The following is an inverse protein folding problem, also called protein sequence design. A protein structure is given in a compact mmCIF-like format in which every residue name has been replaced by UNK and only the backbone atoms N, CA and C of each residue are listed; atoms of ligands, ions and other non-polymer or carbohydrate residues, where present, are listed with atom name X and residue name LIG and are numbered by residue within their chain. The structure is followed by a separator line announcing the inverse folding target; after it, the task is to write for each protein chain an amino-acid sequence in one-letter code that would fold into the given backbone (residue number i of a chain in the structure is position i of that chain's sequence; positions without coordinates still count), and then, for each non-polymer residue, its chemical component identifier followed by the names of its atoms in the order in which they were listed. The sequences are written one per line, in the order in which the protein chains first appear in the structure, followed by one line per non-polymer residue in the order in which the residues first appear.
data_IF_176760506622
#
_entry.id   IF_176760506622
#
_cell.length_a   1.000
_cell.length_b   1.000
_cell.length_c   1.000
_cell.angle_alpha   90.00
_cell.angle_beta   90.00
_cell.angle_gamma   90.00
#
_symmetry.space_group_name_H-M   'P 1'
#
loop_
_entity.id
_entity.type
_entity.pdbx_description
1 polymer ?
#
# COMPACT_ATOMS: atom_id res chain seq x y z
N UNK A 1 4.03 -18.35 -4.90
CA UNK A 1 2.75 -17.94 -3.56
C UNK A 1 2.91 -16.70 -2.73
N UNK A 2 1.92 -15.56 -3.17
CA UNK A 2 1.99 -14.21 -2.36
C UNK A 2 2.05 -13.92 -0.94
N UNK A 3 2.38 -13.03 -0.51
CA UNK A 3 2.22 -12.84 1.51
C UNK A 3 1.02 -11.50 1.35
N UNK A 4 0.24 -11.74 2.30
CA UNK A 4 -0.25 -10.55 1.66
C UNK A 4 0.22 -9.67 3.35
N UNK A 5 0.36 -8.74 3.49
CA UNK A 5 0.92 -7.38 4.58
C UNK A 5 -0.66 -6.46 5.02
N UNK A 6 -0.76 -6.28 5.87
CA UNK A 6 -1.12 -4.98 6.46
C UNK A 6 -0.44 -3.89 6.79
N UNK A 7 -0.70 -2.76 6.23
CA UNK A 7 0.47 -1.15 6.67
C UNK A 7 -1.05 -0.41 7.26
N UNK A 8 -1.04 -0.17 8.31
CA UNK A 8 -1.45 1.04 8.60
C UNK A 8 -0.71 2.27 8.31
N UNK A 9 -2.04 3.02 8.39
CA UNK A 9 -1.26 4.48 7.89
C UNK A 9 -0.90 4.75 6.58
N UNK A 10 -0.83 3.89 6.36
CA UNK A 10 -0.49 3.75 4.07
C UNK A 10 -0.91 4.84 3.31
N UNK A 11 -1.87 6.06 3.54
CA UNK A 11 -2.05 7.09 3.24
C UNK A 11 -1.00 7.92 2.25
N UNK A 12 -0.10 8.16 3.39
CA UNK A 12 1.49 9.42 3.03
C UNK A 12 1.91 8.67 4.26
N UNK A 13 3.39 9.56 3.58
CA UNK A 13 4.19 9.87 4.26
C UNK A 13 5.02 8.19 4.76
N UNK A 14 5.22 7.92 5.79
CA UNK A 14 6.20 6.57 5.88
C UNK A 14 5.61 5.71 6.03
N UNK A 15 4.23 5.44 5.93
CA UNK A 15 3.28 4.13 6.03
C UNK A 15 3.23 3.93 4.47
N UNK A 16 3.35 4.97 3.33
CA UNK A 16 3.11 4.96 1.93
C UNK A 16 4.36 4.48 1.55
N UNK A 17 5.47 4.68 2.21
CA UNK A 17 7.00 4.40 1.97
C UNK A 17 7.25 3.15 2.18
N UNK A 18 6.42 2.43 3.70
CA UNK A 18 7.04 0.91 3.76
C UNK A 18 6.28 0.35 2.76
N UNK A 19 4.68 0.76 2.35
CA UNK A 19 4.06 -0.02 2.05
C UNK A 19 4.54 -0.20 0.10
N UNK A 20 4.90 0.64 -0.38
CA UNK A 20 6.28 0.73 -1.69
C UNK A 20 7.16 -0.37 -1.44
N UNK A 21 7.61 -0.25 -0.19
CA UNK A 21 8.96 -1.49 -0.20
C UNK A 21 8.59 -2.85 -0.01
N UNK A 22 7.57 -3.01 0.98
CA UNK A 22 6.93 -4.23 0.97
C UNK A 22 6.85 -4.75 -0.84
N UNK A 23 5.51 -4.15 -1.18
CA UNK A 23 5.29 -3.98 -2.51
C UNK A 23 6.50 -4.76 -3.16
N UNK A 24 7.09 -4.03 -3.38
CA UNK A 24 8.50 -4.47 -4.48
C UNK A 24 9.63 -5.67 -3.92
N UNK A 25 9.29 -5.95 -2.81
CA UNK A 25 9.46 -7.34 -2.25
C UNK A 25 8.89 -8.48 -2.46
N UNK A 26 7.82 -8.10 -2.93
CA UNK A 26 6.78 -9.80 -3.23
C UNK A 26 5.56 -9.44 -2.78
N UNK A 27 5.19 -8.43 -1.24
CA UNK A 27 3.74 -8.60 -0.63
C UNK A 27 2.65 -8.22 -1.61
N UNK A 28 1.60 -9.05 -1.42
CA UNK A 28 0.32 -7.74 -1.67
C UNK A 28 -0.17 -7.03 -0.52
N UNK A 29 0.13 -5.98 -1.09
CA UNK A 29 -0.03 -5.18 0.59
C UNK A 29 -1.49 -4.76 0.61
N UNK A 30 -1.90 -4.28 1.89
CA UNK A 30 -3.31 -4.10 2.14
C UNK A 30 -3.11 -2.41 2.81
N UNK A 31 -3.54 -1.41 1.75
CA UNK A 31 -2.96 -0.21 2.11
C UNK A 31 -4.17 0.01 2.84
N UNK A 32 -4.34 0.53 4.58
CA UNK A 32 -4.73 0.46 5.07
C UNK A 32 -5.23 2.19 5.72
N UNK A 33 -6.80 2.74 5.59
CA UNK A 33 -6.70 4.21 6.05
C UNK A 33 -7.56 4.33 6.33
N UNK A 34 -7.67 5.26 7.67
CA UNK A 34 -9.03 5.99 8.62
C UNK A 34 -9.87 6.62 7.77
N UNK A 35 -9.49 8.04 6.78
CA UNK A 35 -10.64 9.19 6.43
C UNK A 35 -9.40 9.40 4.98
N UNK A 36 -8.45 9.29 5.19
CA UNK A 36 -7.82 10.13 3.87
C UNK A 36 -7.68 9.02 2.70
N UNK A 37 -8.82 9.01 1.63
CA UNK A 37 -9.17 7.32 0.69
C UNK A 37 -8.35 8.10 -0.36
N UNK A 38 -8.16 9.50 -0.39
CA UNK A 38 -7.48 9.76 -1.82
C UNK A 38 -5.76 9.32 -1.38
N UNK A 39 -5.20 10.10 -0.55
CA UNK A 39 -4.03 9.69 -0.72
C UNK A 39 -3.81 8.29 -0.20
N UNK A 40 -4.67 7.27 0.42
CA UNK A 40 -3.90 5.72 -0.16
C UNK A 40 -4.74 5.26 -1.38
N UNK A 41 -5.76 6.14 -2.15
CA UNK A 41 -5.64 5.47 -3.24
C UNK A 41 -4.11 5.92 -4.29
N UNK A 42 -3.29 7.28 -3.83
CA UNK A 42 -2.41 7.25 -4.80
C UNK A 42 -1.57 6.39 -3.88
N UNK A 43 -0.74 5.81 -3.12
CA UNK A 43 -0.41 5.03 -2.59
C UNK A 43 -0.52 3.68 -2.96
N UNK A 44 -1.67 3.04 -3.47
CA UNK A 44 -2.13 1.56 -4.44
C UNK A 44 -1.94 2.04 -5.74
N UNK A 45 -1.57 3.55 -6.34
CA UNK A 45 -1.07 3.53 -7.30
C UNK A 45 0.44 3.69 -7.66
N UNK A 46 0.88 3.94 -6.81
CA UNK A 46 2.37 4.04 -6.67
C UNK A 46 2.89 2.37 -7.05
N UNK A 47 2.22 1.68 -6.07
CA UNK A 47 1.89 0.26 -5.71
C UNK A 47 1.90 -0.44 -7.16
N UNK A 48 1.33 0.04 -7.61
CA UNK A 48 0.77 -0.66 -9.39
C UNK A 48 1.98 -0.39 -10.06
N UNK A 49 2.10 0.77 -10.04
CA UNK A 49 3.56 1.09 -11.17
C UNK A 49 4.35 0.53 -10.75
N UNK A 50 4.86 0.20 -9.83
CA UNK A 50 5.87 -0.32 -9.53
C UNK A 50 5.96 -1.64 -10.00
N UNK A 51 4.96 -2.26 -9.98
CA UNK A 51 4.56 -3.69 -10.36
C UNK A 51 4.25 -4.59 -9.08
N UNK A 52 3.81 -4.10 -8.39
CA UNK A 52 3.52 -4.66 -7.26
C UNK A 52 2.35 -4.82 -7.45
N UNK A 53 1.38 -5.57 -6.39
CA UNK A 53 -0.13 -5.38 -5.90
C UNK A 53 -0.41 -5.14 -4.46
N UNK A 54 -1.57 -5.11 -4.35
CA UNK A 54 -2.34 -4.43 -3.37
C UNK A 54 -4.05 -3.85 -3.39
N UNK A 55 -4.39 -3.74 -2.43
CA UNK A 55 -5.43 -3.34 -2.09
C UNK A 55 -5.89 -2.39 -1.17
N UNK A 56 -6.93 -1.37 -1.22
CA UNK A 56 -7.62 -0.57 -0.08
C UNK A 56 -8.18 -1.46 0.97
N UNK A 57 -8.34 -0.95 2.53
CA UNK A 57 -8.86 -1.50 3.23
C UNK A 57 -9.07 -0.04 4.52
N UNK A 58 -10.11 0.08 4.65
CA UNK A 58 -10.62 1.28 5.57
C UNK A 58 -10.71 0.84 7.32
#
# INVERSE_FOLDING_TARGET
MSRSVLVTGASKGIGRAIALKLATDGFCVLVHYHSDKSGAEVTLEAIRTAGGSGRLLQ
#
